data_IF_616326889146
#
_entry.id   IF_616326889146
#
_cell.length_a   1.000
_cell.length_b   1.000
_cell.length_c   1.000
_cell.angle_alpha   90.00
_cell.angle_beta   90.00
_cell.angle_gamma   90.00
#
_symmetry.space_group_name_H-M   'P 1'
#
loop_
_entity.id
_entity.type
_entity.pdbx_description
1 polymer ?
#
# COMPACT_ATOMS: atom_id res chain seq x y z
N UNK A 1 0.58 7.27 11.69
CA UNK A 1 0.15 5.96 11.38
C UNK A 1 -1.84 6.13 11.00
N UNK A 2 -2.18 6.85 11.63
CA UNK A 2 -3.56 7.12 11.59
C UNK A 2 -4.28 7.68 10.06
N UNK A 3 -3.63 8.40 9.26
CA UNK A 3 -3.70 9.36 7.91
C UNK A 3 -3.17 8.23 6.52
N UNK A 4 -2.34 6.88 7.31
CA UNK A 4 -2.06 6.22 5.56
C UNK A 4 -3.37 5.58 5.49
N UNK A 5 -3.90 5.07 6.81
CA UNK A 5 -4.87 3.85 6.54
C UNK A 5 -6.31 5.29 6.01
N UNK A 6 -6.14 6.03 6.24
CA UNK A 6 -7.49 7.11 5.56
C UNK A 6 -7.33 7.12 4.28
N UNK A 7 -6.07 7.49 3.88
CA UNK A 7 -5.95 7.70 2.59
C UNK A 7 -5.78 6.31 1.43
N UNK A 8 -5.72 4.76 2.36
CA UNK A 8 -6.04 4.05 1.62
C UNK A 8 -7.40 3.46 1.06
N UNK A 9 -8.27 3.94 2.29
CA UNK A 9 -9.42 3.69 2.06
C UNK A 9 -10.34 4.87 1.36
N UNK A 10 -9.84 6.40 1.30
CA UNK A 10 -10.49 6.92 -0.13
C UNK A 10 -9.61 6.46 -1.48
N UNK A 11 -8.55 6.20 -1.21
CA UNK A 11 -7.55 5.50 -2.82
C UNK A 11 -8.36 4.22 -3.13
N UNK A 12 -8.71 3.40 -1.96
CA UNK A 12 -9.40 2.09 -2.33
C UNK A 12 -10.60 2.29 -3.41
N UNK A 13 -11.31 3.67 -3.30
CA UNK A 13 -12.79 4.44 -3.65
C UNK A 13 -12.54 5.06 -5.21
N UNK A 14 -11.66 5.65 -4.90
CA UNK A 14 -11.64 6.47 -6.69
C UNK A 14 -10.87 5.63 -7.43
N UNK A 15 -9.97 5.03 -7.80
CA UNK A 15 -9.56 3.59 -8.72
C UNK A 15 -9.06 3.07 -8.27
N UNK A 16 -8.91 1.82 -8.56
CA UNK A 16 -8.03 -0.06 -7.95
C UNK A 16 -6.91 0.31 -8.00
N UNK A 17 -6.34 0.13 -8.70
CA UNK A 17 -4.77 -0.28 -9.26
C UNK A 17 -4.25 1.14 -8.82
N UNK A 18 -4.65 2.33 -9.33
CA UNK A 18 -3.84 3.75 -9.41
C UNK A 18 -3.78 4.58 -8.27
N UNK A 19 -4.84 4.18 -7.70
CA UNK A 19 -5.67 4.97 -6.50
C UNK A 19 -5.25 4.26 -5.17
N UNK A 20 -5.25 3.20 -5.36
CA UNK A 20 -4.54 2.79 -4.17
C UNK A 20 -2.92 3.13 -4.00
N UNK A 21 -1.96 3.03 -4.74
CA UNK A 21 -0.62 3.41 -5.13
C UNK A 21 -0.71 5.02 -4.67
N UNK A 22 -1.68 6.26 -5.14
CA UNK A 22 -1.41 7.50 -5.25
C UNK A 22 -1.94 7.64 -3.63
N UNK A 23 -3.07 7.06 -3.27
CA UNK A 23 -3.89 7.37 -1.90
C UNK A 23 -2.89 6.98 -0.66
N UNK A 24 -2.31 6.01 -0.89
CA UNK A 24 -1.52 5.35 0.39
C UNK A 24 -0.21 6.65 0.35
N UNK A 25 0.63 7.04 -0.51
CA UNK A 25 1.58 8.17 -0.96
C UNK A 25 1.02 9.45 -0.09
N UNK A 26 0.13 9.82 -0.88
CA UNK A 26 -0.57 11.39 -0.45
C UNK A 26 -1.32 10.92 1.30
N UNK A 27 -2.12 10.29 1.38
CA UNK A 27 -2.78 9.74 2.77
C UNK A 27 -1.74 9.52 3.94
N UNK A 28 -0.71 9.08 3.80
CA UNK A 28 0.67 9.30 4.51
C UNK A 28 1.15 10.37 4.65
N UNK A 29 1.60 11.28 3.51
CA UNK A 29 2.22 12.42 3.30
C UNK A 29 1.37 13.61 4.14
N UNK A 30 0.20 13.88 3.39
CA UNK A 30 -1.41 14.48 4.31
C UNK A 30 -1.00 13.83 5.62
N UNK A 31 -1.34 13.22 6.04
CA UNK A 31 -1.11 12.39 7.64
C UNK A 31 -0.28 12.81 8.40
N UNK A 32 0.91 12.62 7.81
CA UNK A 32 2.36 13.30 8.81
C UNK A 32 2.38 15.10 9.02
N UNK A 33 1.67 15.51 7.96
CA UNK A 33 1.89 16.94 7.62
C UNK A 33 0.74 17.48 8.82
N UNK A 34 -0.54 17.11 8.84
CA UNK A 34 -1.36 17.49 9.92
C UNK A 34 -0.82 16.99 11.39
N UNK A 35 -0.37 15.96 11.42
CA UNK A 35 0.21 15.25 12.35
C UNK A 35 1.44 16.31 13.45
N UNK A 36 2.48 16.86 12.12
CA UNK A 36 3.58 17.24 12.55
C UNK A 36 3.86 17.98 11.33
N UNK A 37 3.40 19.46 11.65
CA UNK A 37 3.34 20.33 10.68
C UNK A 37 4.59 21.02 10.45
N UNK A 38 5.56 20.86 10.98
CA UNK A 38 6.88 21.64 10.25
C UNK A 38 7.77 20.76 9.27
N UNK A 39 7.39 19.74 9.53
CA UNK A 39 8.75 18.72 8.95
C UNK A 39 8.55 17.49 7.65
N UNK A 40 8.50 18.79 6.42
CA UNK A 40 8.06 18.30 5.02
C UNK A 40 8.97 17.43 4.86
N UNK A 41 9.93 17.82 4.97
CA UNK A 41 10.91 15.84 5.09
C UNK A 41 10.78 14.73 5.92
N UNK A 42 10.57 14.87 6.89
CA UNK A 42 9.47 13.47 7.61
C UNK A 42 9.00 13.50 7.35
N UNK A 43 7.72 13.87 6.48
CA UNK A 43 6.42 13.54 5.84
C UNK A 43 6.63 12.80 4.90
N UNK A 44 8.01 13.00 3.88
CA UNK A 44 7.78 12.62 2.62
C UNK A 44 8.97 11.31 3.21
N UNK A 45 9.42 11.37 4.07
CA UNK A 45 10.47 9.49 4.43
C UNK A 45 9.31 8.96 4.80
N UNK A 46 8.79 9.47 5.60
CA UNK A 46 6.84 8.01 5.90
C UNK A 46 6.38 7.84 5.00
N UNK A 47 5.75 9.04 3.75
CA UNK A 47 5.35 8.49 2.85
C UNK A 47 5.92 7.21 1.90
N UNK A 48 7.17 7.88 1.57
CA UNK A 48 8.15 6.58 1.25
C UNK A 48 8.54 5.25 1.69
N UNK A 49 8.61 5.26 2.88
CA UNK A 49 8.52 3.57 3.43
C UNK A 49 7.64 3.05 3.97
N UNK A 50 5.75 3.98 3.92
CA UNK A 50 4.54 3.48 3.68
C UNK A 50 3.97 2.66 2.65
N UNK A 51 4.38 3.71 1.30
CA UNK A 51 4.80 3.62 0.09
C UNK A 51 5.75 1.93 -0.35
N UNK A 52 6.53 1.82 0.06
CA UNK A 52 7.41 0.99 0.33
C UNK A 52 6.98 -0.79 0.54
N UNK A 53 6.51 -0.29 2.15
CA UNK A 53 5.64 -1.27 2.62
C UNK A 53 4.11 -1.76 1.86
N UNK A 54 3.55 -0.88 1.57
CA UNK A 54 2.46 -1.31 0.59
C UNK A 54 2.82 -1.71 -0.87
N UNK A 55 3.87 -1.82 -1.46
CA UNK A 55 4.38 -2.95 -2.59
C UNK A 55 4.54 -4.03 -1.86
N UNK A 56 5.61 -4.17 -0.84
CA UNK A 56 6.42 -5.24 -0.32
C UNK A 56 4.82 -6.32 -0.15
N UNK A 57 4.04 -5.81 0.25
CA UNK A 57 2.53 -6.27 1.56
C UNK A 57 2.00 -6.67 0.07
N UNK A 58 1.71 -6.33 -1.21
CA UNK A 58 0.85 -6.50 -2.56
C UNK A 58 1.86 -7.35 -3.01
N UNK A 59 2.97 -7.33 -3.24
CA UNK A 59 3.82 -8.66 -4.21
C UNK A 59 4.00 -9.56 -3.46
N UNK A 60 3.95 -9.34 -2.01
CA UNK A 60 4.01 -11.18 -1.02
C UNK A 60 2.68 -11.68 -1.43
N UNK A 61 1.02 -10.89 -1.51
CA UNK A 61 -0.02 -11.38 -1.55
C UNK A 61 0.00 -12.17 -2.63
N UNK A 62 0.64 -11.23 -4.06
CA UNK A 62 0.59 -11.78 -5.37
C UNK A 62 1.21 -12.93 -5.32
N UNK A 63 2.51 -13.06 -4.99
CA UNK A 63 3.67 -13.62 -4.79
C UNK A 63 3.14 -15.34 -4.66
N UNK A 64 2.23 -15.35 -2.87
CA UNK A 64 1.59 -16.25 -2.04
C UNK A 64 0.16 -16.57 -2.84
N UNK A 65 -0.23 -16.20 -3.66
CA UNK A 65 -1.64 -16.43 -4.78
C UNK A 65 -0.89 -17.35 -6.23
N UNK A 66 0.09 -17.12 -6.50
CA UNK A 66 0.73 -17.76 -7.55
C UNK A 66 1.32 -18.78 -7.14
N UNK A 67 2.14 -19.00 -5.65
CA UNK A 67 1.84 -20.36 -5.41
C UNK A 67 1.16 -21.56 -4.67
N UNK A 68 0.13 -20.73 -4.50
CA UNK A 68 -1.20 -21.73 -3.73
C UNK A 68 -1.52 -21.96 -5.33
N UNK A 69 -1.49 -21.29 -6.95
CA UNK A 69 -2.57 -21.38 -7.31
C UNK A 69 -1.99 -22.91 -8.01
N UNK A 70 0.11 -22.24 -8.26
CA UNK A 70 0.54 -23.65 -8.72
C UNK A 70 0.95 -24.59 -8.15
N UNK A 71 0.56 -24.99 -6.99
CA UNK A 71 0.28 -26.10 -6.13
C UNK A 71 -1.49 -26.45 -6.78
N UNK A 72 -2.26 -25.87 -6.52
CA UNK A 72 -3.64 -26.46 -7.08
C UNK A 72 -3.87 -27.06 -8.23
N UNK A 73 -2.92 -26.38 -9.10
CA UNK A 73 -2.52 -27.50 -10.67
C UNK A 73 -2.25 -28.15 -10.83
N UNK A 74 -1.12 -28.30 -10.20
CA UNK A 74 -0.33 -29.69 -9.99
C UNK A 74 -0.98 -31.15 -9.07
N UNK A 75 -1.86 -30.44 -8.20
CA UNK A 75 -2.80 -30.99 -7.80
C UNK A 75 -3.95 -31.71 -8.71
N UNK A 76 -4.42 -30.60 -9.26
CA UNK A 76 -5.28 -31.50 -10.11
C UNK A 76 -5.08 -32.03 -11.32
N UNK A 77 -3.85 -32.05 -11.32
CA UNK A 77 -3.61 -32.65 -12.48
C UNK A 77 -2.84 -34.10 -12.17
N UNK A 78 -2.83 -34.20 -11.43
CA UNK A 78 -2.37 -36.08 -10.72
C UNK A 78 -3.65 -36.88 -10.44
#
# INVERSE_FOLDING_TARGET
>A
ARGSLVGLIVGMVFFPPAGLIIGAFVGAFVGELIHDGSDKLKALRVAVSSFAAFILGTGMKLAVSLAIGFYVIRALFV
#
